data_IF_142881414022
#
_entry.id   IF_142881414022
#
_cell.length_a   1.000
_cell.length_b   1.000
_cell.length_c   1.000
_cell.angle_alpha   90.00
_cell.angle_beta   90.00
_cell.angle_gamma   90.00
#
_symmetry.space_group_name_H-M   'P 1'
#
loop_
_entity.id
_entity.type
_entity.pdbx_description
1 polymer ?
#
# COMPACT_ATOMS: atom_id res chain seq x y z
N UNK A 1 18.84 -15.59 5.11
CA UNK A 1 20.10 -15.32 5.34
C UNK A 1 20.29 -16.99 6.40
N UNK A 2 21.35 -17.57 6.31
CA UNK A 2 21.14 -18.42 7.87
C UNK A 2 21.23 -17.59 9.33
N UNK A 3 20.44 -18.94 10.22
CA UNK A 3 20.24 -18.44 11.16
C UNK A 3 21.35 -18.21 12.33
N UNK A 4 21.89 -16.95 12.73
CA UNK A 4 22.51 -16.88 13.43
C UNK A 4 22.55 -17.23 14.94
N UNK A 5 21.46 -17.89 15.39
CA UNK A 5 21.42 -18.74 16.87
C UNK A 5 21.91 -20.02 16.32
N UNK A 6 22.50 -20.62 17.62
CA UNK A 6 23.00 -21.96 17.93
C UNK A 6 21.76 -22.61 18.85
N UNK A 7 21.66 -23.90 18.00
CA UNK A 7 20.92 -25.17 19.26
C UNK A 7 21.19 -24.87 20.78
N UNK A 8 20.18 -24.76 21.49
CA UNK A 8 20.45 -24.82 23.21
C UNK A 8 20.25 -26.22 23.77
N UNK A 9 21.32 -26.80 24.42
CA UNK A 9 20.95 -27.93 24.99
C UNK A 9 21.68 -27.73 26.53
N UNK A 10 20.60 -27.89 27.64
CA UNK A 10 21.10 -27.89 28.93
C UNK A 10 22.14 -28.75 29.41
N UNK A 11 22.93 -27.97 30.44
CA UNK A 11 24.02 -29.11 31.38
C UNK A 11 24.78 -30.12 30.47
N UNK A 12 24.81 -29.79 29.04
CA UNK A 12 25.80 -30.57 27.81
C UNK A 12 27.20 -30.56 28.64
N UNK A 13 27.91 -31.83 28.39
CA UNK A 13 29.65 -31.57 28.98
C UNK A 13 29.90 -33.35 28.12
N UNK A 14 31.18 -32.77 27.46
CA UNK A 14 31.81 -33.95 26.52
C UNK A 14 33.36 -33.77 26.85
N UNK A 15 34.51 -34.18 25.86
CA UNK A 15 35.57 -33.98 25.55
C UNK A 15 35.78 -33.95 24.19
N UNK A 16 36.87 -33.32 23.64
CA UNK A 16 37.68 -33.15 22.39
C UNK A 16 38.22 -34.86 21.98
N UNK A 17 37.77 -35.48 20.89
CA UNK A 17 37.87 -36.63 21.14
C UNK A 17 39.61 -36.72 20.43
N UNK A 18 39.94 -35.91 19.38
CA UNK A 18 41.90 -35.45 19.19
C UNK A 18 41.62 -33.78 18.90
N UNK A 19 42.52 -33.63 19.48
CA UNK A 19 43.48 -32.26 19.42
C UNK A 19 42.93 -31.38 18.55
N UNK A 20 43.12 -30.06 18.44
CA UNK A 20 42.32 -28.90 18.06
C UNK A 20 43.47 -27.64 18.03
N UNK A 21 44.58 -27.91 17.14
CA UNK A 21 45.21 -27.03 16.41
C UNK A 21 45.21 -25.13 16.79
N UNK A 22 45.84 -24.47 16.93
CA UNK A 22 45.57 -23.33 16.07
C UNK A 22 45.60 -22.86 14.80
N UNK A 23 44.45 -22.32 14.36
CA UNK A 23 43.85 -22.11 13.07
C UNK A 23 42.76 -23.45 12.90
N UNK A 24 43.29 -24.96 13.64
CA UNK A 24 41.89 -25.62 13.43
C UNK A 24 40.84 -25.22 12.99
N UNK A 25 40.14 -25.63 11.91
CA UNK A 25 38.20 -25.55 11.66
C UNK A 25 37.54 -26.48 11.40
N UNK A 26 38.09 -27.78 12.00
CA UNK A 26 37.67 -29.10 12.18
C UNK A 26 37.86 -30.11 13.19
N UNK A 27 36.94 -30.79 14.00
CA UNK A 27 37.38 -31.83 14.77
C UNK A 27 36.64 -33.43 15.22
N UNK A 28 36.89 -33.57 16.38
CA UNK A 28 35.28 -34.47 16.96
C UNK A 28 34.95 -34.12 18.56
N UNK A 29 34.07 -34.36 18.57
CA UNK A 29 33.69 -35.18 20.00
C UNK A 29 33.49 -36.57 20.76
N UNK A 30 34.64 -36.30 21.87
CA UNK A 30 34.18 -38.08 21.97
C UNK A 30 33.17 -38.63 22.39
N UNK A 31 31.83 -37.78 22.53
CA UNK A 31 30.52 -38.63 22.76
C UNK A 31 29.56 -37.08 22.35
N UNK A 32 28.30 -37.29 21.72
CA UNK A 32 26.99 -36.71 21.79
C UNK A 32 25.96 -36.50 22.11
N UNK A 33 25.87 -37.72 23.40
CA UNK A 33 25.09 -38.36 23.83
C UNK A 33 24.97 -37.40 25.39
N UNK A 34 23.39 -37.20 25.46
CA UNK A 34 23.31 -36.26 26.65
C UNK A 34 22.91 -37.34 28.17
N UNK A 35 22.78 -37.00 29.30
CA UNK A 35 22.67 -37.81 30.59
C UNK A 35 22.19 -38.43 29.88
N UNK A 36 20.48 -38.03 29.53
CA UNK A 36 19.23 -38.95 29.24
C UNK A 36 19.45 -39.73 28.02
N UNK A 37 20.94 -40.49 27.18
CA UNK A 37 20.89 -40.78 26.34
C UNK A 37 20.39 -40.37 25.44
N UNK A 38 20.36 -39.43 25.07
CA UNK A 38 19.38 -38.83 23.94
C UNK A 38 21.20 -37.65 22.98
N UNK A 39 21.00 -38.24 21.45
CA UNK A 39 22.33 -37.90 21.07
C UNK A 39 21.79 -36.19 20.78
N UNK A 40 22.89 -35.67 20.73
CA UNK A 40 22.45 -34.22 20.24
C UNK A 40 21.82 -34.00 18.23
N UNK A 41 21.13 -33.21 18.11
CA UNK A 41 20.97 -33.59 16.56
C UNK A 41 21.78 -32.43 16.14
N UNK A 42 21.94 -32.88 14.66
CA UNK A 42 22.88 -31.84 13.70
C UNK A 42 22.55 -30.66 13.93
N UNK A 43 23.20 -29.94 13.83
CA UNK A 43 23.31 -27.97 13.81
C UNK A 43 24.68 -27.38 13.99
N UNK A 44 24.15 -26.48 14.44
CA UNK A 44 25.25 -25.29 14.82
C UNK A 44 25.27 -24.95 16.81
N UNK A 45 26.28 -25.33 17.03
CA UNK A 45 26.49 -25.29 18.48
C UNK A 45 27.36 -24.00 19.25
N UNK A 46 27.47 -23.36 20.14
CA UNK A 46 28.63 -23.25 21.02
C UNK A 46 29.03 -23.31 22.11
N UNK A 47 30.31 -23.76 22.12
CA UNK A 47 30.76 -24.21 23.56
C UNK A 47 31.87 -23.64 24.41
N UNK A 48 32.41 -23.57 25.62
CA UNK A 48 33.57 -23.10 25.76
C UNK A 48 34.70 -24.60 26.25
N UNK A 49 35.68 -24.50 25.96
CA UNK A 49 36.49 -25.61 25.70
C UNK A 49 37.54 -25.02 27.18
N UNK A 50 38.04 -25.73 27.85
CA UNK A 50 39.45 -25.76 28.93
C UNK A 50 38.75 -24.61 29.99
N UNK A 51 37.45 -24.44 30.11
CA UNK A 51 36.94 -23.94 31.22
C UNK A 51 37.79 -24.09 32.05
N UNK A 52 38.33 -22.55 32.66
CA UNK A 52 38.99 -21.85 33.78
C UNK A 52 40.43 -22.21 33.61
N UNK A 53 41.04 -22.67 32.88
CA UNK A 53 42.19 -22.60 32.75
C UNK A 53 42.72 -21.19 31.25
N UNK A 54 44.23 -20.98 31.35
CA UNK A 54 44.82 -20.18 30.61
C UNK A 54 44.19 -20.12 28.71
N UNK A 55 44.06 -21.54 28.50
CA UNK A 55 43.62 -21.89 27.53
C UNK A 55 42.28 -21.98 27.07
N UNK A 56 40.89 -21.26 27.97
CA UNK A 56 39.71 -21.36 27.56
C UNK A 56 39.71 -20.45 26.31
N UNK A 57 38.43 -21.30 25.60
CA UNK A 57 38.20 -20.51 24.45
C UNK A 57 36.81 -20.80 24.15
N UNK A 58 36.24 -19.82 23.63
CA UNK A 58 34.60 -20.00 23.45
C UNK A 58 34.61 -20.18 21.72
N UNK A 59 33.96 -21.64 21.40
CA UNK A 59 33.72 -22.08 20.01
C UNK A 59 33.01 -22.06 19.24
N UNK A 60 31.97 -21.81 18.21
CA UNK A 60 31.10 -21.87 17.43
C UNK A 60 31.38 -22.83 16.47
N UNK A 61 30.34 -23.76 15.92
CA UNK A 61 31.03 -25.04 14.86
C UNK A 61 29.98 -25.66 14.63
N UNK A 62 29.81 -26.29 13.95
CA UNK A 62 28.61 -27.08 12.59
C UNK A 62 28.80 -28.66 13.20
N UNK A 63 27.51 -29.14 14.07
CA UNK A 63 27.97 -30.76 14.31
C UNK A 63 27.05 -31.50 13.59
N UNK A 64 28.05 -32.23 12.93
CA UNK A 64 27.15 -33.72 12.33
C UNK A 64 28.05 -35.19 13.16
N UNK A 65 27.00 -35.89 13.06
CA UNK A 65 27.31 -36.59 14.16
C UNK A 65 28.09 -36.58 15.13
N UNK A 66 29.30 -36.96 15.69
CA UNK A 66 30.73 -36.60 16.46
C UNK A 66 31.64 -35.57 16.05
N UNK A 67 31.57 -35.13 14.59
CA UNK A 67 32.05 -34.25 13.74
C UNK A 67 32.06 -32.82 13.97
N UNK A 68 33.32 -32.35 14.25
CA UNK A 68 32.63 -30.34 14.39
C UNK A 68 33.79 -30.36 13.03
N UNK A 69 32.70 -28.95 12.29
CA UNK A 69 33.34 -28.25 11.17
C UNK A 69 32.87 -26.48 11.61
N UNK A 70 33.71 -26.12 10.11
CA UNK A 70 33.58 -25.02 10.34
C UNK A 70 33.23 -24.21 12.03
N UNK A 71 34.51 -24.46 12.34
CA UNK A 71 35.04 -24.06 13.79
C UNK A 71 35.44 -22.43 13.77
N UNK A 72 34.41 -22.04 14.21
CA UNK A 72 35.02 -20.23 14.50
C UNK A 72 34.73 -19.90 16.09
N UNK A 73 36.42 -19.70 16.77
CA UNK A 73 36.89 -18.68 17.66
C UNK A 73 35.76 -17.18 17.99
N UNK A 74 35.27 -17.39 19.32
CA UNK A 74 34.66 -16.45 19.80
C UNK A 74 35.33 -15.32 20.99
N UNK A 75 35.27 -14.39 20.84
CA UNK A 75 35.86 -13.47 21.49
C UNK A 75 35.31 -13.16 22.78
N UNK A 76 35.44 -13.13 24.35
CA UNK A 76 34.56 -12.77 24.86
C UNK A 76 33.35 -11.33 24.65
N UNK A 77 34.01 -10.73 23.97
CA UNK A 77 32.91 -9.70 23.00
C UNK A 77 31.81 -10.24 21.99
N UNK A 78 32.17 -11.07 21.43
CA UNK A 78 31.22 -11.59 20.75
C UNK A 78 31.96 -11.82 19.30
N UNK A 79 33.16 -11.31 19.07
CA UNK A 79 33.72 -11.27 17.80
C UNK A 79 33.79 -12.79 17.39
N UNK A 80 33.71 -12.62 16.25
CA UNK A 80 33.92 -14.09 15.70
C UNK A 80 35.46 -14.05 14.68
N UNK A 81 36.13 -15.14 15.10
CA UNK A 81 37.16 -15.34 13.99
C UNK A 81 37.62 -16.62 13.41
N UNK A 82 37.51 -17.27 12.52
CA UNK A 82 37.58 -18.39 11.51
C UNK A 82 39.11 -19.27 12.15
N UNK A 83 38.32 -20.61 12.96
CA UNK A 83 39.57 -21.47 13.43
C UNK A 83 39.80 -20.81 14.56
N UNK A 84 40.02 -22.29 15.14
CA UNK A 84 40.90 -21.74 17.01
C UNK A 84 42.01 -20.97 17.04
N UNK A 85 41.55 -20.25 17.68
CA UNK A 85 43.09 -18.91 18.43
C UNK A 85 43.53 -19.03 19.20
N UNK A 86 43.24 -20.10 20.13
CA UNK A 86 44.08 -20.23 21.23
C UNK A 86 45.77 -20.75 20.38
N UNK A 87 46.75 -19.85 20.87
CA UNK A 87 48.09 -20.27 20.32
C UNK A 87 48.64 -21.65 20.63
N UNK A 88 48.10 -22.12 21.77
CA UNK A 88 48.67 -23.68 22.15
C UNK A 88 47.57 -24.94 21.60
N UNK A 89 46.57 -24.22 21.15
CA UNK A 89 45.02 -24.93 20.85
C UNK A 89 44.47 -25.83 21.81
N UNK A 90 43.70 -27.01 21.86
CA UNK A 90 43.32 -27.70 22.63
C UNK A 90 43.63 -29.04 22.87
N UNK A 91 43.89 -29.86 23.73
CA UNK A 91 44.69 -31.04 23.81
C UNK A 91 43.58 -32.50 23.28
N UNK A 92 43.26 -33.28 23.31
CA UNK A 92 42.77 -34.75 23.17
C UNK A 92 42.23 -34.47 24.19
N UNK A 93 40.82 -34.58 24.83
CA UNK A 93 40.48 -34.77 26.41
C UNK A 93 40.18 -34.00 26.52
N UNK A 94 40.41 -32.79 26.41
CA UNK A 94 39.97 -30.99 26.50
C UNK A 94 38.72 -30.89 27.06
N UNK A 95 38.03 -30.62 28.40
CA UNK A 95 36.65 -30.51 28.33
C UNK A 95 35.63 -29.58 28.09
N UNK A 96 34.84 -30.08 27.27
CA UNK A 96 34.02 -29.40 26.67
C UNK A 96 32.59 -29.30 27.24
N UNK A 97 32.04 -28.00 27.33
CA UNK A 97 30.74 -27.81 28.04
C UNK A 97 30.02 -27.01 26.88
N UNK A 98 28.72 -27.10 26.21
CA UNK A 98 27.91 -26.21 25.70
C UNK A 98 27.37 -25.16 26.51
N UNK A 99 27.22 -23.60 25.38
CA UNK A 99 26.74 -22.89 26.38
C UNK A 99 26.07 -22.23 25.02
N UNK A 100 25.18 -20.96 25.96
CA UNK A 100 24.20 -20.05 25.62
C UNK A 100 25.00 -18.45 25.17
N UNK A 101 26.36 -18.60 25.44
CA UNK A 101 26.40 -16.92 25.54
C UNK A 101 26.22 -16.36 23.84
N UNK A 102 26.78 -16.88 22.89
CA UNK A 102 26.23 -16.15 21.37
C UNK A 102 24.86 -15.92 21.43
N UNK A 103 23.84 -16.54 21.57
CA UNK A 103 22.91 -16.87 21.34
C UNK A 103 22.57 -15.05 22.25
N UNK A 104 22.62 -15.60 23.71
CA UNK A 104 22.11 -14.62 24.47
C UNK A 104 23.11 -12.90 23.93
N UNK A 105 24.11 -12.79 23.27
CA UNK A 105 24.92 -11.67 22.81
C UNK A 105 23.99 -11.16 21.56
N UNK A 106 23.37 -12.40 20.51
CA UNK A 106 22.53 -11.76 19.35
C UNK A 106 21.16 -11.25 19.82
N UNK A 107 20.64 -11.86 21.09
CA UNK A 107 18.81 -11.92 21.65
C UNK A 107 19.60 -10.05 22.49
N UNK A 108 20.43 -9.67 22.94
CA UNK A 108 20.95 -8.53 23.83
C UNK A 108 21.23 -7.41 22.45
N UNK A 109 21.99 -7.81 21.37
CA UNK A 109 22.29 -6.78 20.35
C UNK A 109 21.03 -6.50 19.42
N UNK A 110 19.88 -7.33 19.52
CA UNK A 110 19.13 -6.96 18.58
C UNK A 110 17.81 -6.30 19.11
N UNK A 111 17.99 -6.55 20.83
CA UNK A 111 17.60 -5.34 21.51
C UNK A 111 17.83 -4.27 22.07
N UNK A 112 18.54 -4.34 21.61
CA UNK A 112 19.99 -2.91 21.72
C UNK A 112 19.96 -1.90 20.39
N UNK A 113 18.89 -2.86 19.36
CA UNK A 113 18.98 -2.18 18.05
C UNK A 113 20.68 -2.11 17.49
N UNK A 114 21.46 -2.86 17.62
CA UNK A 114 22.40 -3.13 17.38
C UNK A 114 22.79 -4.25 16.12
N UNK A 115 21.64 -5.18 16.08
CA UNK A 115 21.44 -5.70 14.81
C UNK A 115 20.08 -6.26 14.80
N UNK A 116 19.39 -7.38 13.87
CA UNK A 116 18.03 -7.10 12.65
C UNK A 116 17.97 -8.46 13.40
N UNK A 117 16.46 -8.89 13.12
CA UNK A 117 15.53 -9.72 13.57
C UNK A 117 15.71 -10.52 12.04
N UNK A 118 15.79 -12.20 11.92
CA UNK A 118 15.83 -12.88 10.78
C UNK A 118 14.53 -12.77 9.70
N UNK A 119 14.55 -11.45 8.42
CA UNK A 119 13.71 -11.87 7.90
C UNK A 119 13.01 -13.19 7.22
N UNK A 120 13.55 -14.23 6.81
CA UNK A 120 13.49 -15.42 6.84
C UNK A 120 12.31 -16.01 8.05
N UNK A 121 12.71 -15.79 9.13
CA UNK A 121 12.01 -16.80 10.59
C UNK A 121 11.11 -15.19 11.05
N UNK A 122 10.36 -14.94 10.97
CA UNK A 122 10.03 -13.76 11.59
C UNK A 122 9.39 -14.20 12.49
N UNK A 123 8.80 -12.74 13.68
CA UNK A 123 8.60 -13.01 14.95
C UNK A 123 7.00 -13.05 14.95
N UNK A 124 6.54 -14.37 15.45
CA UNK A 124 5.26 -14.36 15.49
C UNK A 124 4.55 -14.72 16.80
N UNK A 125 3.72 -14.53 17.37
CA UNK A 125 2.76 -14.75 18.46
C UNK A 125 1.88 -16.36 17.68
N UNK A 126 2.12 -16.88 18.94
CA UNK A 126 1.57 -18.37 18.70
C UNK A 126 -0.04 -18.68 18.74
N UNK A 127 -1.20 -17.46 19.19
CA UNK A 127 -2.01 -16.76 18.92
C UNK A 127 -2.40 -15.61 18.69
N UNK A 128 -3.69 -14.85 17.91
CA UNK A 128 -3.60 -13.63 18.23
C UNK A 128 -3.81 -13.07 19.27
N UNK A 129 -3.30 -11.71 19.84
CA UNK A 129 -3.20 -11.45 21.16
C UNK A 129 -4.37 -10.45 20.91
N UNK A 130 -4.84 -9.50 21.91
CA UNK A 130 -5.85 -8.37 22.22
C UNK A 130 -4.60 -7.35 21.99
N UNK A 131 -4.38 -6.30 21.61
CA UNK A 131 -3.66 -4.82 21.86
C UNK A 131 -4.73 -4.10 22.07
N UNK A 132 -4.00 -3.31 23.71
CA UNK A 132 -4.23 -2.85 24.34
C UNK A 132 -3.61 -1.11 24.82
N UNK A 133 -2.70 -1.07 24.09
CA UNK A 133 -1.26 0.01 24.38
C UNK A 133 -0.68 0.31 23.15
N UNK A 134 -0.74 1.18 22.52
CA UNK A 134 -0.10 1.64 21.32
C UNK A 134 1.57 1.47 21.12
N UNK A 135 1.85 0.75 22.33
CA UNK A 135 3.73 0.59 22.27
C UNK A 135 3.41 -0.93 22.18
N UNK A 136 2.58 -1.85 22.06
CA UNK A 136 2.77 -2.89 21.47
C UNK A 136 3.22 -3.31 20.41
N UNK A 137 3.55 -4.45 20.21
CA UNK A 137 4.00 -5.34 18.50
C UNK A 137 2.74 -5.68 18.02
N UNK A 138 2.03 -4.75 16.85
CA UNK A 138 1.07 -5.34 16.50
C UNK A 138 1.33 -6.62 15.54
N UNK A 139 0.02 -7.39 15.17
CA UNK A 139 0.46 -8.88 14.32
C UNK A 139 0.13 -8.01 13.33
N UNK A 140 0.94 -8.79 11.93
CA UNK A 140 0.50 -8.24 10.08
C UNK A 140 -1.28 -8.57 10.23
N UNK A 141 -1.78 -9.25 10.54
CA UNK A 141 -3.13 -9.20 10.78
C UNK A 141 -4.06 -8.35 11.13
N UNK A 142 -3.43 -7.92 12.14
CA UNK A 142 -4.37 -6.31 13.06
C UNK A 142 -4.04 -5.32 12.84
N UNK A 143 -2.79 -5.08 11.81
CA UNK A 143 -2.44 -4.29 10.41
C UNK A 143 -3.42 -4.06 9.16
N UNK A 144 -3.59 -5.56 8.86
CA UNK A 144 -4.63 -6.12 7.26
C UNK A 144 -6.01 -5.27 8.12
N UNK A 145 -6.17 -5.86 9.39
CA UNK A 145 -7.78 -5.98 9.94
C UNK A 145 -7.82 -4.10 9.74
N UNK A 146 -6.92 -3.01 10.40
CA UNK A 146 -7.46 -1.70 10.43
C UNK A 146 -7.29 -1.40 8.73
N UNK A 147 -7.04 -1.64 8.00
CA UNK A 147 -6.71 -1.30 6.63
C UNK A 147 -8.54 -1.82 5.91
N UNK A 148 -8.73 -2.80 6.46
CA UNK A 148 -9.69 -3.79 5.61
C UNK A 148 -11.34 -2.43 6.01
N UNK A 149 -11.75 -1.98 5.16
CA UNK A 149 -12.80 -0.85 5.04
C UNK A 149 -12.48 0.31 5.23
N UNK A 150 -10.95 1.16 5.28
CA UNK A 150 -10.54 2.33 5.01
C UNK A 150 -10.69 2.43 3.38
N UNK A 151 -10.74 4.11 2.83
CA UNK A 151 -10.41 4.04 1.60
C UNK A 151 -9.13 5.05 1.64
N UNK A 152 -8.54 3.95 0.47
CA UNK A 152 -6.96 4.98 0.41
C UNK A 152 -7.00 6.22 -0.80
N UNK A 153 -5.66 6.57 -0.79
CA UNK A 153 -5.41 7.74 -1.75
C UNK A 153 -5.13 7.52 -3.34
N UNK A 154 -5.24 6.49 -3.36
CA UNK A 154 -4.44 5.93 -4.72
C UNK A 154 -5.29 4.27 -4.64
N UNK A 155 -4.53 4.05 -5.79
CA UNK A 155 -5.80 2.96 -6.25
C UNK A 155 -7.00 2.76 -6.67
N UNK A 156 -7.53 1.73 -7.82
CA UNK A 156 -8.52 1.77 -7.59
C UNK A 156 -9.16 0.97 -6.59
N UNK A 157 -10.55 1.54 -6.17
CA UNK A 157 -11.17 1.20 -4.77
C UNK A 157 -12.78 1.16 -5.29
N UNK A 158 -13.39 0.04 -4.68
CA UNK A 158 -14.74 -0.37 -4.83
C UNK A 158 -15.30 0.22 -3.32
N UNK A 159 -16.01 1.55 -3.46
CA UNK A 159 -16.83 2.09 -2.35
C UNK A 159 -18.10 2.08 -1.99
N UNK A 160 -18.23 1.26 -1.38
CA UNK A 160 -20.00 0.87 -1.34
C UNK A 160 -21.12 1.34 -0.01
N UNK A 161 -22.20 1.80 -0.32
CA UNK A 161 -23.06 2.85 0.63
C UNK A 161 -22.98 4.12 0.30
N UNK A 162 -23.82 4.98 1.16
CA UNK A 162 -23.99 6.24 0.79
C UNK A 162 -22.97 7.24 1.31
N UNK A 163 -22.51 8.11 0.23
CA UNK A 163 -20.85 9.07 1.04
C UNK A 163 -21.58 10.44 0.72
N UNK A 164 -21.39 10.97 2.32
CA UNK A 164 -21.88 12.75 2.13
C UNK A 164 -20.98 13.31 2.28
N UNK A 165 -20.16 14.18 0.93
CA UNK A 165 -19.43 14.88 0.95
C UNK A 165 -20.20 16.39 1.91
N UNK A 166 -19.83 17.03 2.70
CA UNK A 166 -19.90 18.47 3.03
C UNK A 166 -19.38 19.65 2.29
N UNK A 167 -18.93 19.32 2.15
CA UNK A 167 -17.98 20.21 0.71
C UNK A 167 -18.12 19.40 -0.83
N UNK A 168 -18.42 20.62 -1.92
CA UNK A 168 -18.31 20.20 -2.89
C UNK A 168 -16.73 18.87 -3.63
N UNK A 169 -16.89 18.04 -3.98
CA UNK A 169 -16.19 17.34 -4.05
C UNK A 169 -15.36 17.90 -5.04
N UNK A 170 -14.01 17.94 -6.05
CA UNK A 170 -13.24 18.23 -7.19
C UNK A 170 -12.29 16.50 -7.48
N UNK A 171 -13.19 16.58 -8.81
CA UNK A 171 -12.51 15.26 -9.62
C UNK A 171 -11.36 15.30 -10.96
N UNK A 172 -10.23 15.53 -10.54
CA UNK A 172 -8.99 16.01 -11.33
C UNK A 172 -9.48 15.29 -13.07
N UNK A 173 -9.97 14.52 -13.16
CA UNK A 173 -10.24 13.82 -14.75
C UNK A 173 -11.56 12.74 -14.56
N UNK A 174 -11.99 12.53 -15.88
CA UNK A 174 -12.37 11.25 -16.06
C UNK A 174 -13.81 10.24 -15.31
N UNK A 175 -15.08 11.14 -15.09
CA UNK A 175 -16.16 10.77 -14.29
C UNK A 175 -16.52 9.67 -15.64
N UNK A 176 -16.36 8.51 -15.91
CA UNK A 176 -16.95 7.30 -17.04
C UNK A 176 -17.62 6.34 -16.68
N UNK A 177 -19.19 6.81 -16.19
CA UNK A 177 -20.22 5.85 -15.90
C UNK A 177 -20.18 5.35 -15.09
N UNK A 178 -21.47 5.55 -14.06
CA UNK A 178 -22.92 5.62 -14.63
C UNK A 178 -23.85 6.29 -13.64
N UNK A 179 -24.25 7.53 -14.18
CA UNK A 179 -25.33 8.53 -13.92
C UNK A 179 -24.30 10.07 -13.34
N UNK A 180 -24.24 11.01 -13.50
CA UNK A 180 -24.21 12.40 -13.03
C UNK A 180 -24.52 12.76 -11.58
N UNK A 181 -23.96 13.14 -10.89
CA UNK A 181 -23.88 14.09 -9.77
C UNK A 181 -24.89 15.36 -10.38
N UNK A 182 -25.85 15.49 -9.80
CA UNK A 182 -26.83 17.09 -10.12
C UNK A 182 -26.15 18.09 -9.89
N UNK A 183 -25.43 18.42 -10.59
CA UNK A 183 -24.57 19.59 -10.60
C UNK A 183 -25.96 20.39 -11.78
N UNK A 184 -27.11 21.64 -10.87
CA UNK A 184 -27.20 22.53 -12.17
C UNK A 184 -26.04 23.25 -12.59
N UNK A 185 -25.66 23.08 -13.05
CA UNK A 185 -24.78 24.03 -14.30
C UNK A 185 -23.91 23.17 -15.44
N UNK A 186 -24.18 23.43 -16.74
CA UNK A 186 -23.91 22.74 -17.76
C UNK A 186 -22.46 23.17 -18.10
N UNK A 187 -20.95 22.64 -17.99
CA UNK A 187 -19.90 23.33 -18.34
C UNK A 187 -19.01 22.29 -18.96
N UNK A 188 -19.38 21.99 -19.99
CA UNK A 188 -18.77 21.07 -21.06
C UNK A 188 -19.04 20.73 -22.34
N UNK A 189 -18.04 20.04 -23.26
CA UNK A 189 -18.23 19.98 -24.65
C UNK A 189 -19.39 18.73 -24.47
N UNK A 190 -19.89 17.84 -23.78
CA UNK A 190 -20.91 16.71 -24.06
C UNK A 190 -22.29 17.35 -23.82
N UNK A 191 -22.78 18.96 -22.98
CA UNK A 191 -23.94 19.28 -22.94
C UNK A 191 -24.39 19.89 -24.99
N UNK A 192 -24.09 18.94 -25.80
CA UNK A 192 -24.21 19.64 -27.07
C UNK A 192 -25.80 18.83 -26.84
N UNK A 193 -26.50 18.17 -26.67
CA UNK A 193 -27.28 17.40 -26.32
C UNK A 193 -28.70 17.84 -25.58
N UNK A 194 -27.57 18.91 -24.46
CA UNK A 194 -28.73 19.79 -23.71
C UNK A 194 -28.83 21.13 -24.23
N UNK A 195 -27.95 21.22 -25.29
CA UNK A 195 -27.99 22.43 -25.62
C UNK A 195 -28.89 22.59 -27.32
N UNK A 196 -28.96 21.43 -27.21
CA UNK A 196 -29.85 21.09 -28.49
C UNK A 196 -31.57 20.91 -28.23
N UNK A 197 -31.48 20.80 -26.97
CA UNK A 197 -32.95 20.18 -26.45
C UNK A 197 -33.40 22.10 -25.87
N UNK A 198 -32.28 22.68 -25.11
CA UNK A 198 -32.88 24.07 -24.63
C UNK A 198 -33.22 25.20 -26.01
N UNK A 199 -32.46 24.96 -27.22
CA UNK A 199 -32.61 25.43 -28.60
C UNK A 199 -33.87 24.94 -29.02
N UNK A 200 -34.47 23.70 -29.33
CA UNK A 200 -35.62 23.26 -29.46
C UNK A 200 -36.85 23.99 -28.11
N UNK A 201 -36.32 23.95 -27.09
CA UNK A 201 -37.27 25.07 -26.24
C UNK A 201 -37.73 26.05 -26.65
N UNK A 202 -36.81 26.64 -26.77
CA UNK A 202 -36.25 27.91 -26.80
C UNK A 202 -37.01 28.91 -28.40
N UNK A 203 -37.06 27.87 -29.25
CA UNK A 203 -37.27 28.22 -30.55
C UNK A 203 -38.66 27.21 -31.05
N UNK A 204 -39.31 26.62 -30.18
CA UNK A 204 -40.58 26.03 -30.66
C UNK A 204 -40.65 24.99 -30.82
N UNK A 205 -39.27 23.98 -31.13
CA UNK A 205 -39.55 22.74 -31.90
C UNK A 205 -39.43 23.16 -33.54
N UNK A 206 -39.20 24.41 -33.87
CA UNK A 206 -39.08 24.51 -35.25
C UNK A 206 -37.33 24.43 -35.90
N UNK A 207 -36.87 23.63 -36.79
CA UNK A 207 -35.54 23.79 -37.63
C UNK A 207 -35.34 24.90 -38.35
N UNK A 208 -35.24 25.85 -37.18
CA UNK A 208 -35.16 27.30 -38.21
C UNK A 208 -33.67 28.15 -37.93
N UNK A 209 -32.42 27.03 -37.00
CA UNK A 209 -31.40 27.73 -36.88
C UNK A 209 -30.82 26.07 -36.88
N UNK A 210 -29.63 25.93 -37.94
CA UNK A 210 -29.05 25.03 -38.06
C UNK A 210 -27.21 25.54 -37.81
N UNK A 211 -26.45 24.77 -37.40
CA UNK A 211 -24.83 25.80 -37.24
C UNK A 211 -24.77 26.57 -36.58
N UNK A 212 -25.33 26.31 -35.16
CA UNK A 212 -24.62 27.21 -34.06
C UNK A 212 -23.58 26.28 -33.30
N UNK A 213 -22.06 26.66 -33.61
CA UNK A 213 -21.26 26.10 -32.97
C UNK A 213 -21.16 26.72 -31.40
N UNK A 214 -20.70 27.80 -31.27
CA UNK A 214 -20.52 27.78 -29.42
C UNK A 214 -21.35 29.54 -28.85
N UNK A 215 -22.89 28.77 -28.99
CA UNK A 215 -23.94 29.70 -28.59
C UNK A 215 -23.50 30.14 -26.96
N UNK A 216 -24.00 31.38 -26.34
CA UNK A 216 -24.36 31.86 -25.52
C UNK A 216 -25.47 32.34 -24.95
N UNK A 217 -25.60 31.81 -23.84
CA UNK A 217 -27.96 32.03 -23.48
C UNK A 217 -27.57 33.40 -22.49
N UNK A 218 -28.69 34.52 -22.88
CA UNK A 218 -28.88 35.25 -22.11
C UNK A 218 -30.09 35.43 -21.86
N UNK A 219 -30.80 35.24 -20.26
CA UNK A 219 -32.20 35.13 -20.15
C UNK A 219 -32.53 36.78 -20.06
N UNK A 220 -34.30 36.93 -19.56
CA UNK A 220 -34.47 38.13 -19.13
C UNK A 220 -35.02 37.82 -17.63
N UNK A 221 -35.63 38.94 -17.12
CA UNK A 221 -35.90 38.71 -15.66
C UNK A 221 -36.81 37.77 -15.22
N UNK A 222 -37.59 37.05 -16.77
CA UNK A 222 -38.89 36.00 -15.67
C UNK A 222 -38.04 34.83 -16.14
N UNK A 223 -36.52 34.94 -16.83
CA UNK A 223 -35.83 33.23 -16.68
C UNK A 223 -36.02 33.01 -18.14
N UNK A 224 -36.74 33.76 -19.15
CA UNK A 224 -36.79 32.62 -20.83
C UNK A 224 -35.78 33.31 -21.32
N UNK A 225 -35.17 32.49 -22.54
CA UNK A 225 -34.48 32.70 -23.31
C UNK A 225 -34.93 33.95 -23.76
N UNK A 226 -33.80 35.13 -23.90
CA UNK A 226 -33.47 36.82 -24.42
C UNK A 226 -33.07 36.78 -25.43
N UNK A 227 -31.65 35.99 -25.60
CA UNK A 227 -30.97 36.27 -26.79
C UNK A 227 -30.09 34.93 -26.79
N UNK A 228 -29.97 34.80 -27.65
CA UNK A 228 -28.56 33.24 -28.50
C UNK A 228 -26.99 33.80 -28.66
N UNK A 229 -26.30 34.24 -28.65
CA UNK A 229 -24.96 34.72 -29.30
C UNK A 229 -23.95 33.51 -29.59
N UNK A 230 -23.58 33.36 -30.72
CA UNK A 230 -22.93 32.63 -31.40
C UNK A 230 -21.61 33.03 -31.26
N UNK A 231 -20.74 32.93 -30.46
CA UNK A 231 -19.28 33.28 -30.05
C UNK A 231 -18.10 33.12 -31.82
N UNK A 232 -18.88 32.16 -32.30
CA UNK A 232 -17.70 31.70 -33.48
C UNK A 232 -18.43 32.52 -34.51
N UNK A 233 -19.62 32.52 -34.75
CA UNK A 233 -20.33 32.94 -36.24
C UNK A 233 -20.22 34.94 -35.62
N UNK A 234 -20.18 34.80 -34.74
CA UNK A 234 -20.65 36.32 -34.25
C UNK A 234 -22.66 36.85 -34.69
N UNK A 235 -22.86 35.53 -34.66
CA UNK A 235 -24.37 35.85 -35.10
C UNK A 235 -25.33 36.34 -33.82
N UNK A 236 -26.03 36.47 -33.52
CA UNK A 236 -26.89 36.89 -32.45
C UNK A 236 -28.40 36.59 -33.07
N UNK A 237 -29.31 35.79 -32.38
CA UNK A 237 -30.87 35.91 -32.35
C UNK A 237 -31.57 36.24 -31.27
N UNK A 238 -31.99 37.38 -30.94
CA UNK A 238 -32.77 38.03 -30.17
C UNK A 238 -34.41 37.27 -30.11
N UNK A 239 -34.68 37.20 -29.06
CA UNK A 239 -36.48 35.84 -28.70
C UNK A 239 -37.10 37.01 -28.57
N UNK A 240 -38.36 37.20 -28.88
CA UNK A 240 -39.49 38.30 -28.08
C UNK A 240 -40.51 37.49 -28.20
N UNK A 241 -41.16 37.82 -26.58
CA UNK A 241 -42.41 36.68 -26.49
C UNK A 241 -43.63 37.87 -26.02
N UNK A 242 -45.18 37.36 -26.10
CA UNK A 242 -45.67 37.92 -25.93
C UNK A 242 -46.41 38.32 -24.47
N UNK A 243 -47.21 39.29 -23.57
CA UNK A 243 -47.23 39.07 -22.44
C UNK A 243 -47.70 37.67 -21.67
N UNK A 244 -48.43 36.68 -22.59
CA UNK A 244 -48.62 35.30 -22.44
C UNK A 244 -47.51 34.39 -22.16
N UNK A 245 -45.95 34.82 -21.88
CA UNK A 245 -45.00 34.10 -22.27
C UNK A 245 -45.02 33.16 -23.49
N UNK A 246 -45.14 33.43 -24.26
CA UNK A 246 -45.46 32.65 -25.56
C UNK A 246 -44.41 33.47 -26.76
N UNK A 247 -43.86 32.50 -27.09
CA UNK A 247 -42.91 33.15 -28.50
C UNK A 247 -43.42 33.67 -29.42
N UNK A 248 -42.72 34.80 -29.73
CA UNK A 248 -43.78 35.40 -30.86
C UNK A 248 -42.96 35.53 -32.26
N UNK A 249 -41.25 36.03 -31.83
CA UNK A 249 -40.87 35.97 -33.02
C UNK A 249 -39.05 35.69 -32.72
N UNK A 250 -38.64 35.84 -33.55
CA UNK A 250 -36.58 35.51 -33.40
C UNK A 250 -36.34 36.29 -34.63
N UNK A 251 -35.17 37.42 -34.17
CA UNK A 251 -34.47 38.51 -34.93
C UNK A 251 -32.92 37.71 -35.24
N UNK A 252 -32.53 37.52 -36.28
CA UNK A 252 -31.27 36.80 -36.70
C UNK A 252 -30.24 38.26 -36.56
N UNK A 253 -30.63 39.30 -36.93
CA UNK A 253 -29.64 40.43 -37.24
C UNK A 253 -30.11 41.13 -38.36
N UNK A 254 -30.77 40.52 -39.46
CA UNK A 254 -30.76 40.58 -40.79
C UNK A 254 -32.25 40.53 -41.29
N UNK A 255 -33.20 39.30 -40.54
CA UNK A 255 -34.46 39.05 -40.65
C UNK A 255 -35.66 38.82 -39.63
N UNK A 256 -36.69 38.60 -39.98
CA UNK A 256 -37.22 38.94 -38.63
C UNK A 256 -38.62 37.42 -38.92
N UNK A 257 -38.27 36.13 -37.95
CA UNK A 257 -39.24 35.35 -38.08
C UNK A 257 -40.22 35.09 -37.07
N UNK A 258 -41.73 35.21 -37.74
CA UNK A 258 -43.03 35.34 -36.91
C UNK A 258 -43.35 33.89 -36.51
N UNK A 259 -43.43 33.53 -35.55
CA UNK A 259 -44.05 31.96 -35.20
C UNK A 259 -45.27 32.41 -34.69
N UNK A 260 -46.79 31.88 -35.38
CA UNK A 260 -47.61 32.07 -35.16
C UNK A 260 -48.38 30.50 -34.45
N UNK A 261 -49.08 30.31 -33.54
CA UNK A 261 -49.64 29.15 -32.62
C UNK A 261 -51.48 29.37 -32.56
N UNK A 262 -51.64 27.91 -32.74
CA UNK A 262 -52.80 27.66 -32.89
C UNK A 262 -53.45 27.94 -31.43
N UNK A 263 -54.50 28.46 -31.02
CA UNK A 263 -55.13 28.56 -29.85
C UNK A 263 -55.03 27.40 -28.42
N UNK A 264 -54.66 26.02 -28.89
CA UNK A 264 -54.36 25.20 -28.20
C UNK A 264 -52.90 25.34 -27.99
N UNK A 265 -52.35 26.26 -28.25
CA UNK A 265 -50.67 26.18 -28.12
C UNK A 265 -49.79 25.53 -29.14
N UNK A 266 -50.46 24.35 -30.12
CA UNK A 266 -49.85 23.72 -31.04
C UNK A 266 -48.91 24.79 -32.19
N UNK A 267 -48.02 24.50 -32.68
CA UNK A 267 -47.14 25.00 -33.68
C UNK A 267 -48.43 25.41 -34.87
N UNK A 268 -48.34 26.71 -35.67
CA UNK A 268 -49.53 26.69 -36.48
C UNK A 268 -48.60 27.18 -38.19
N UNK A 269 -47.65 27.83 -37.72
CA UNK A 269 -47.16 28.57 -38.66
C UNK A 269 -45.36 29.56 -38.26
N UNK A 270 -44.71 29.33 -39.26
CA UNK A 270 -43.03 30.20 -39.29
C UNK A 270 -43.13 31.17 -40.62
N UNK A 271 -43.08 32.21 -40.77
CA UNK A 271 -43.28 32.89 -41.59
C UNK A 271 -42.02 34.00 -41.40
N UNK A 272 -40.92 33.98 -42.62
CA UNK A 272 -40.04 34.92 -42.58
C UNK A 272 -40.56 36.25 -43.10
N UNK A 273 -40.43 37.35 -42.33
CA UNK A 273 -40.02 38.57 -43.03
C UNK A 273 -38.92 39.44 -43.14
#
# INVERSE_FOLDING_TARGET
MSSKLTKVVANFETSLATKLGNGAVAGALTSITDKNSVALPNGRYCMIVDRGTGDEEHLLFDLTGNAIANIVSVSRQGVQTAGVQNLNGHRAGAKCYLTDFINLKVIVDILNGADTLDAANPLRYDADPSFNDGKQVVTKKYADDQSAGKVGKTGNENIAGVKTFQDRPIFQSGLTSNTPVSAADPVGSNDVATKQWVLALAFGGAALISGLNSPQINYDRRGRVRSVHDLDNGKTYVLTYDPGDVLRSIFDGTNIWVIQYKPDGALQAISKR
#
